data_IF_498819100852
#
_entry.id   IF_498819100852
#
_cell.length_a   1.000
_cell.length_b   1.000
_cell.length_c   1.000
_cell.angle_alpha   90.00
_cell.angle_beta   90.00
_cell.angle_gamma   90.00
#
_symmetry.space_group_name_H-M   'P 1'
#
loop_
_entity.id
_entity.type
_entity.pdbx_description
1 polymer ?
#
# COMPACT_ATOMS: atom_id res chain seq x y z
N UNK A 1 -46.25 -8.32 -26.05
CA UNK A 1 -45.68 -7.92 -25.04
C UNK A 1 -44.52 -8.62 -24.90
N UNK A 2 -43.23 -7.93 -25.11
CA UNK A 2 -41.81 -8.49 -24.43
C UNK A 2 -41.36 -8.29 -23.27
N UNK A 3 -41.41 -9.30 -22.25
CA UNK A 3 -40.49 -9.36 -21.67
C UNK A 3 -39.14 -9.45 -21.56
N UNK A 4 -38.35 -8.21 -21.44
CA UNK A 4 -36.79 -8.41 -21.48
C UNK A 4 -36.76 -9.14 -20.08
N UNK A 5 -35.46 -9.93 -20.52
CA UNK A 5 -35.15 -10.40 -19.66
C UNK A 5 -33.81 -9.82 -18.50
N UNK A 6 -33.75 -9.09 -17.77
CA UNK A 6 -32.75 -8.57 -17.05
C UNK A 6 -31.52 -9.38 -17.01
N UNK A 7 -30.60 -9.01 -18.20
CA UNK A 7 -29.38 -9.06 -17.96
C UNK A 7 -28.26 -9.90 -16.69
N UNK A 8 -28.13 -10.40 -16.24
CA UNK A 8 -27.46 -10.94 -15.15
C UNK A 8 -25.66 -10.34 -16.13
N UNK A 9 -25.48 -9.54 -14.80
CA UNK A 9 -24.02 -9.29 -15.04
C UNK A 9 -22.95 -10.13 -14.48
N UNK A 10 -22.93 -10.72 -15.69
CA UNK A 10 -21.31 -11.79 -15.99
C UNK A 10 -20.46 -10.74 -15.65
N UNK A 11 -19.98 -10.30 -14.76
CA UNK A 11 -18.84 -10.16 -14.65
C UNK A 11 -17.57 -11.04 -14.99
N UNK A 12 -17.42 -10.84 -15.79
CA UNK A 12 -17.06 -11.97 -16.69
C UNK A 12 -15.24 -12.24 -15.82
N UNK A 13 -15.30 -13.53 -15.55
CA UNK A 13 -13.91 -14.45 -14.43
C UNK A 13 -12.84 -13.99 -15.31
N UNK A 14 -12.53 -13.68 -16.60
CA UNK A 14 -11.47 -13.67 -17.27
C UNK A 14 -11.21 -12.31 -17.19
N UNK A 15 -11.89 -11.15 -16.43
CA UNK A 15 -11.24 -9.58 -15.96
C UNK A 15 -10.57 -9.75 -15.00
N UNK A 16 -11.11 -10.53 -14.04
CA UNK A 16 -9.94 -10.93 -12.99
C UNK A 16 -8.77 -11.67 -12.89
N UNK A 17 -8.99 -13.13 -14.02
CA UNK A 17 -7.07 -13.48 -14.12
C UNK A 17 -6.58 -12.67 -15.47
N UNK A 18 -7.35 -11.78 -15.91
CA UNK A 18 -6.07 -11.20 -16.71
C UNK A 18 -5.53 -10.05 -15.71
N UNK A 19 -5.96 -9.67 -14.80
CA UNK A 19 -5.37 -8.57 -13.53
C UNK A 19 -4.44 -9.43 -13.07
N UNK A 20 -4.83 -10.13 -12.98
CA UNK A 20 -4.03 -11.24 -11.62
C UNK A 20 -2.30 -11.56 -12.34
N UNK A 21 -2.65 -11.48 -13.49
CA UNK A 21 -1.48 -12.22 -14.82
C UNK A 21 -0.56 -10.87 -14.60
N UNK A 22 -1.43 -9.72 -14.84
CA UNK A 22 -0.63 -8.71 -14.50
C UNK A 22 0.16 -7.83 -13.60
N UNK A 23 -0.66 -8.14 -12.92
CA UNK A 23 -0.22 -7.73 -11.34
C UNK A 23 1.06 -9.07 -11.15
N UNK A 24 1.03 -10.09 -11.60
CA UNK A 24 2.48 -10.88 -10.94
C UNK A 24 3.48 -10.37 -12.29
N UNK A 25 3.23 -10.07 -13.41
CA UNK A 25 4.08 -9.50 -14.24
C UNK A 25 4.98 -8.67 -13.72
N UNK A 26 3.93 -7.69 -13.16
CA UNK A 26 4.62 -6.38 -12.81
C UNK A 26 5.57 -6.77 -11.16
N UNK A 27 4.67 -7.65 -10.53
CA UNK A 27 6.11 -7.78 -9.50
C UNK A 27 7.46 -8.47 -9.90
N UNK A 28 7.35 -9.31 -10.54
CA UNK A 28 8.70 -10.23 -11.80
C UNK A 28 9.68 -9.10 -12.22
N UNK A 29 8.78 -7.99 -13.02
CA UNK A 29 9.73 -7.09 -13.76
C UNK A 29 9.91 -5.96 -12.28
N UNK A 30 9.88 -5.44 -11.40
CA UNK A 30 10.35 -5.39 -10.44
C UNK A 30 11.58 -6.23 -9.43
N UNK A 31 12.18 -7.38 -9.52
CA UNK A 31 12.86 -7.99 -9.05
C UNK A 31 12.30 -9.42 -8.16
N UNK A 32 10.94 -9.02 -8.07
CA UNK A 32 10.66 -10.26 -7.13
C UNK A 32 10.50 -11.71 -7.63
N UNK A 33 11.24 -12.75 -7.05
CA UNK A 33 11.33 -13.83 -7.53
C UNK A 33 9.98 -14.65 -6.89
N UNK A 34 9.68 -15.83 -7.98
CA UNK A 34 8.27 -16.27 -7.33
C UNK A 34 7.93 -16.69 -6.19
N UNK A 35 9.34 -17.04 -5.39
CA UNK A 35 9.01 -17.41 -4.29
C UNK A 35 8.32 -17.07 -3.23
N UNK A 36 8.88 -15.34 -3.55
CA UNK A 36 8.26 -13.89 -2.51
C UNK A 36 7.08 -13.93 -3.27
N UNK A 37 6.87 -13.66 -4.35
CA UNK A 37 5.43 -13.43 -5.08
C UNK A 37 4.39 -14.49 -4.48
N UNK A 38 5.17 -15.66 -4.52
CA UNK A 38 3.97 -16.59 -3.86
C UNK A 38 3.46 -16.69 -2.07
N UNK A 39 4.18 -15.95 -1.70
CA UNK A 39 4.40 -15.68 0.00
C UNK A 39 2.94 -14.73 -0.07
N UNK A 40 3.84 -13.53 -0.87
CA UNK A 40 2.84 -11.80 -0.76
C UNK A 40 1.06 -12.34 -1.47
N UNK A 41 1.46 -13.02 -2.45
CA UNK A 41 -0.12 -13.55 -2.71
C UNK A 41 -0.96 -14.73 -1.74
N UNK A 42 0.07 -15.33 -0.93
CA UNK A 42 -0.89 -15.81 -0.51
C UNK A 42 -1.49 -15.15 1.38
N UNK A 43 -0.12 -14.07 1.95
CA UNK A 43 -0.92 -13.30 3.34
C UNK A 43 -1.70 -12.46 2.09
N UNK A 44 -2.04 -11.60 1.58
CA UNK A 44 -2.28 -10.57 1.01
C UNK A 44 -3.30 -11.21 -0.59
N UNK A 45 -4.36 -11.37 -0.25
CA UNK A 45 -4.75 -12.19 -1.53
C UNK A 45 -5.54 -11.07 -2.68
N UNK A 46 -5.49 -9.80 -2.24
CA UNK A 46 -6.25 -9.08 -2.32
C UNK A 46 -4.91 -7.90 -2.99
N UNK A 47 -3.46 -8.31 -3.70
CA UNK A 47 -3.07 -7.19 -4.17
C UNK A 47 -3.68 -7.78 -5.65
N UNK A 48 -3.93 -9.29 -6.12
CA UNK A 48 -3.90 -9.75 -7.48
C UNK A 48 -5.57 -8.76 -7.66
N UNK A 49 -6.16 -8.12 -7.26
CA UNK A 49 -6.97 -7.11 -7.51
C UNK A 49 -7.16 -5.81 -7.18
N UNK A 50 -6.23 -5.28 -7.06
CA UNK A 50 -5.45 -3.81 -7.40
C UNK A 50 -5.19 -3.62 -8.96
N UNK A 51 -5.40 -2.54 -9.55
CA UNK A 51 -4.79 -1.60 -10.49
C UNK A 51 -2.93 -1.05 -10.50
N UNK A 52 -2.55 -2.35 -10.97
CA UNK A 52 -1.16 -1.99 -11.47
C UNK A 52 -0.75 -0.45 -11.47
N UNK A 53 -1.10 0.35 -12.44
CA UNK A 53 -0.58 1.61 -13.12
C UNK A 53 -1.43 2.71 -12.32
N UNK A 54 -2.31 2.30 -11.38
CA UNK A 54 -3.70 3.19 -10.85
C UNK A 54 -2.83 3.12 -8.81
N UNK A 55 -2.16 2.11 -8.84
CA UNK A 55 -2.06 1.69 -7.39
C UNK A 55 -1.28 1.42 -6.71
N UNK A 56 -0.48 0.31 -7.66
CA UNK A 56 0.49 -0.51 -6.97
C UNK A 56 1.65 0.15 -7.47
N UNK A 57 2.31 0.62 -8.87
CA UNK A 57 2.58 1.05 -9.36
C UNK A 57 3.10 2.60 -8.59
N UNK A 58 2.66 3.45 -8.16
CA UNK A 58 2.85 4.96 -7.53
C UNK A 58 3.15 4.79 -6.32
N UNK A 59 2.63 3.78 -5.95
CA UNK A 59 2.84 3.78 -4.48
C UNK A 59 3.75 2.93 -4.05
N UNK A 60 4.38 2.16 -4.83
CA UNK A 60 6.00 1.12 -4.74
C UNK A 60 6.34 2.44 -5.19
N UNK A 61 6.66 2.82 -6.50
CA UNK A 61 7.63 4.65 -6.98
C UNK A 61 8.23 5.18 -5.61
N UNK A 62 6.66 5.80 -4.96
CA UNK A 62 6.70 6.88 -3.88
C UNK A 62 7.12 6.09 -2.42
N UNK A 63 7.20 5.30 -1.99
CA UNK A 63 8.31 4.47 -1.36
C UNK A 63 9.52 4.46 -2.06
N UNK A 64 9.71 3.58 -2.62
CA UNK A 64 11.70 3.78 -3.60
C UNK A 64 11.81 5.25 -2.94
N UNK A 65 11.64 6.22 -3.23
CA UNK A 65 11.35 8.14 -3.30
C UNK A 65 11.82 8.08 -2.20
N UNK A 66 11.51 7.33 -1.03
CA UNK A 66 11.54 7.53 -0.05
C UNK A 66 13.37 6.77 0.96
N UNK A 67 13.27 6.15 -0.40
CA UNK A 67 14.51 5.17 0.52
C UNK A 67 14.00 3.34 0.81
N UNK A 68 12.69 3.32 0.33
CA UNK A 68 12.78 1.94 0.44
C UNK A 68 13.18 1.02 -0.43
N UNK A 69 13.62 -0.38 -0.46
CA UNK A 69 14.02 -1.44 -1.20
C UNK A 69 12.53 -2.04 -1.53
N UNK A 70 12.63 -2.59 -2.79
CA UNK A 70 11.40 -3.92 -3.23
C UNK A 70 10.84 -4.26 -2.22
N UNK A 71 12.08 -5.01 -1.65
CA UNK A 71 11.99 -6.08 -0.58
C UNK A 71 11.18 -6.03 0.67
N UNK A 72 12.10 -4.20 1.23
CA UNK A 72 11.09 -3.87 1.91
C UNK A 72 9.85 -3.48 2.01
N UNK A 73 9.14 -2.76 0.54
CA UNK A 73 7.70 -2.38 0.26
C UNK A 73 6.93 -3.93 0.19
N UNK A 74 7.44 -5.40 0.09
CA UNK A 74 6.82 -6.98 -0.08
C UNK A 74 6.87 -6.87 1.63
N UNK A 75 7.76 -6.88 2.51
CA UNK A 75 7.35 -6.49 3.62
C UNK A 75 6.23 -6.40 3.85
N UNK A 76 6.36 -4.41 4.36
CA UNK A 76 5.34 -4.04 4.21
C UNK A 76 4.01 -4.35 3.78
N UNK A 77 3.42 -4.76 2.34
CA UNK A 77 2.65 -5.10 1.82
C UNK A 77 1.99 -6.79 2.90
N UNK A 78 2.96 -7.27 2.97
CA UNK A 78 3.00 -9.10 3.36
C UNK A 78 2.62 -8.54 4.91
N UNK A 79 2.77 -7.63 5.67
CA UNK A 79 2.58 -7.33 7.11
C UNK A 79 1.72 -6.44 7.18
N UNK A 80 1.31 -5.78 6.21
CA UNK A 80 0.26 -4.50 6.23
C UNK A 80 -0.23 -4.46 4.50
N UNK A 81 -1.46 -5.20 5.02
CA UNK A 81 -2.23 -5.63 3.94
C UNK A 81 -3.31 -4.51 3.53
N UNK A 82 -3.43 -2.97 4.91
CA UNK A 82 -3.98 -2.33 5.06
C UNK A 82 -4.05 -1.64 4.08
N UNK A 83 -2.51 -1.22 3.69
CA UNK A 83 -2.12 -0.15 3.30
C UNK A 83 -2.36 -0.02 1.67
N UNK A 84 -2.97 -1.25 1.07
CA UNK A 84 -3.24 -1.37 -0.43
C UNK A 84 -5.15 -0.65 -0.16
N UNK A 85 -5.85 -0.10 0.98
CA UNK A 85 -7.08 0.23 0.98
C UNK A 85 -6.25 2.02 0.88
N UNK A 86 -5.54 2.68 1.58
CA UNK A 86 -5.27 4.15 1.44
C UNK A 86 -4.82 4.37 0.19
N UNK A 87 -5.48 5.76 -0.22
CA UNK A 87 -4.95 6.72 -0.84
C UNK A 87 -3.61 6.75 -1.37
N UNK A 88 -2.97 6.88 -2.22
CA UNK A 88 -1.08 7.22 -1.75
C UNK A 88 -1.54 9.42 -1.49
N UNK A 89 -2.17 9.69 -2.16
CA UNK A 89 -2.26 11.34 -2.14
C UNK A 89 -2.96 11.71 -0.85
N UNK A 90 -3.69 11.21 -0.14
CA UNK A 90 -4.61 11.75 0.97
C UNK A 90 -4.85 11.04 1.86
N UNK A 91 -3.88 9.90 2.21
CA UNK A 91 -3.79 9.32 3.46
C UNK A 91 -2.13 8.92 3.34
N UNK A 92 -1.70 8.59 2.37
CA UNK A 92 0.40 7.96 2.97
C UNK A 92 0.75 9.16 3.01
N UNK A 93 1.10 9.76 1.97
CA UNK A 93 1.68 10.97 1.46
C UNK A 93 1.27 11.98 3.06
N UNK A 94 0.48 12.43 3.22
CA UNK A 94 0.15 13.48 4.28
C UNK A 94 0.67 12.29 5.48
N UNK A 95 0.65 11.48 5.85
CA UNK A 95 0.93 10.52 7.00
C UNK A 95 2.60 10.63 7.14
N UNK A 96 2.70 10.49 5.95
CA UNK A 96 5.24 10.32 5.84
C UNK A 96 5.15 12.08 5.89
N UNK A 97 4.84 13.03 5.62
CA UNK A 97 4.54 14.57 5.70
C UNK A 97 4.43 14.86 6.80
N UNK A 98 3.43 14.51 8.14
CA UNK A 98 3.64 14.49 9.19
C UNK A 98 4.64 13.92 10.06
N UNK A 99 5.24 12.84 9.79
CA UNK A 99 6.45 12.20 10.74
C UNK A 99 7.53 12.99 10.19
N UNK A 100 7.60 13.09 8.85
CA UNK A 100 9.08 14.26 8.24
C UNK A 100 8.89 15.50 9.43
N UNK A 101 7.78 16.00 9.14
CA UNK A 101 7.66 16.84 10.56
C UNK A 101 8.06 16.98 12.59
N UNK A 102 8.08 15.79 12.18
CA UNK A 102 8.05 15.48 13.64
C UNK A 102 9.74 15.35 14.13
N UNK A 103 9.91 14.38 13.05
CA UNK A 103 11.95 13.68 12.86
C UNK A 103 12.17 14.39 12.81
N UNK A 104 12.28 15.16 11.34
CA UNK A 104 13.29 16.05 10.93
C UNK A 104 13.99 15.16 9.81
N UNK A 105 13.96 13.94 9.85
CA UNK A 105 14.98 13.54 8.78
C UNK A 105 13.96 12.26 8.13
N UNK A 106 14.32 11.76 6.75
CA UNK A 106 13.43 10.85 5.91
C UNK A 106 14.02 9.19 6.38
N UNK A 107 15.23 9.30 6.97
CA UNK A 107 16.07 8.33 7.76
C UNK A 107 15.58 7.68 8.93
N UNK A 108 14.64 8.31 9.73
CA UNK A 108 14.17 8.58 10.89
C UNK A 108 12.99 8.17 10.07
N UNK A 109 12.45 8.53 9.53
CA UNK A 109 10.67 7.95 9.14
C UNK A 109 11.20 6.82 8.32
N UNK A 110 11.53 6.54 7.73
CA UNK A 110 11.72 5.04 7.00
C UNK A 110 12.10 4.33 7.85
N UNK A 111 13.05 4.43 9.61
CA UNK A 111 13.44 3.46 10.17
C UNK A 111 12.38 3.13 11.03
N UNK A 112 11.37 4.25 11.31
CA UNK A 112 9.93 3.79 12.51
C UNK A 112 9.01 3.27 11.15
N UNK A 113 8.90 3.64 10.00
CA UNK A 113 7.65 2.74 9.38
C UNK A 113 8.30 1.25 9.10
N UNK A 114 9.90 0.61 9.01
CA UNK A 114 10.36 -0.52 8.63
C UNK A 114 10.01 -0.76 10.61
N UNK A 115 10.74 -0.67 11.39
CA UNK A 115 10.60 -1.12 12.81
C UNK A 115 9.03 -1.42 13.36
N UNK A 116 8.36 -0.08 13.65
CA UNK A 116 6.90 -0.43 14.38
C UNK A 116 5.92 -1.14 13.43
N UNK A 117 6.01 -1.32 12.31
CA UNK A 117 5.52 -2.16 11.43
C UNK A 117 3.63 -1.72 11.33
N UNK A 118 3.87 -0.27 11.13
CA UNK A 118 2.83 0.73 11.47
C UNK A 118 1.54 -0.06 10.86
N UNK A 119 0.64 -0.60 11.72
CA UNK A 119 -0.45 -1.28 11.04
C UNK A 119 -1.57 -0.97 10.66
N UNK A 120 -1.53 0.94 10.54
CA UNK A 120 -1.96 1.48 9.93
C UNK A 120 -1.39 2.87 10.11
N UNK A 121 -0.75 3.33 8.73
CA UNK A 121 0.17 4.09 9.08
C UNK A 121 -0.41 5.71 8.64
N UNK A 122 -1.86 5.63 8.66
CA UNK A 122 -2.56 6.73 8.04
C UNK A 122 -3.28 7.19 9.95
N UNK A 123 -3.66 6.19 10.49
CA UNK A 123 -4.74 6.60 11.55
C UNK A 123 -3.53 6.08 12.83
N UNK A 124 -2.33 5.47 12.79
CA UNK A 124 -1.00 6.49 13.87
C UNK A 124 -0.49 7.57 13.66
N UNK A 125 -0.30 8.14 12.60
CA UNK A 125 0.37 9.20 12.05
C UNK A 125 -1.09 10.11 12.69
N UNK A 126 -2.15 10.47 12.59
CA UNK A 126 -3.42 11.29 13.21
C UNK A 126 -3.28 11.27 14.77
N UNK A 127 -3.07 10.52 15.33
CA UNK A 127 -2.83 10.21 16.36
C UNK A 127 -1.52 10.66 17.41
N UNK A 128 -0.71 10.73 16.66
CA UNK A 128 1.15 10.90 17.10
C UNK A 128 0.94 12.40 16.58
N UNK A 129 0.52 12.96 15.69
CA UNK A 129 0.48 14.38 15.78
C UNK A 129 -0.42 15.11 16.55
N UNK A 130 -1.17 14.51 17.10
CA UNK A 130 -2.17 15.08 18.34
C UNK A 130 -1.27 15.17 19.24
N UNK A 131 -0.84 13.96 19.48
CA UNK A 131 0.14 13.85 21.02
C UNK A 131 1.33 14.75 20.93
N UNK A 132 1.74 15.18 20.04
CA UNK A 132 2.88 16.01 19.71
C UNK A 132 2.84 16.99 19.91
N UNK A 133 1.84 17.82 19.08
CA UNK A 133 1.08 18.98 19.79
C UNK A 133 0.65 19.54 21.29
N UNK A 134 -0.06 18.41 21.86
CA UNK A 134 -0.19 18.10 23.00
C UNK A 134 0.70 18.44 24.05
N UNK A 135 1.92 17.83 23.85
CA UNK A 135 3.47 17.68 24.38
C UNK A 135 4.45 18.72 24.04
N UNK A 136 4.02 19.43 22.95
CA UNK A 136 4.90 20.82 22.82
C UNK A 136 4.26 21.53 23.19
N UNK A 137 2.79 21.47 23.49
CA UNK A 137 1.81 22.98 24.41
C UNK A 137 1.80 22.95 25.70
N UNK A 138 2.91 21.66 26.76
CA UNK A 138 3.15 21.45 27.86
C UNK A 138 4.13 21.59 28.59
N UNK A 139 5.11 21.82 27.72
CA UNK A 139 6.58 22.66 27.56
C UNK A 139 6.64 23.76 27.73
#
# INVERSE_FOLDING_TARGET
KLRQSRGANKVCQSNFYRNADLVVSFLQQKGLEKSQIRKLVTSTPRILACRVEKNLEPKMNYFQEMGFSVSDFVDILSTQPGILYYSLDSAIRPAVEALRAIMGSDEDVVRIIKGFKLNTLPLVTKHLVRNVSLLQAQG
#
